data_IF_236539271138
#
_entry.id   IF_236539271138
#
_cell.length_a   1.000
_cell.length_b   1.000
_cell.length_c   1.000
_cell.angle_alpha   90.00
_cell.angle_beta   90.00
_cell.angle_gamma   90.00
#
_symmetry.space_group_name_H-M   'P 1'
#
loop_
_entity.id
_entity.type
_entity.pdbx_description
1 polymer ?
#
# COMPACT_ATOMS: atom_id res chain seq x y z
N UNK A 1 11.03 35.16 21.96
CA UNK A 1 10.55 34.51 20.87
C UNK A 1 10.94 33.00 20.91
N UNK A 2 10.41 32.19 21.39
CA UNK A 2 11.17 30.83 21.19
C UNK A 2 11.33 30.17 19.21
N UNK A 3 12.23 29.32 19.20
CA UNK A 3 12.42 29.66 18.08
C UNK A 3 11.15 28.46 17.32
N UNK A 4 10.24 28.16 16.45
CA UNK A 4 9.20 27.65 15.84
C UNK A 4 9.62 25.74 16.38
N UNK A 5 9.47 25.34 17.14
CA UNK A 5 9.35 23.89 17.15
C UNK A 5 9.81 23.41 15.98
N UNK A 6 11.23 22.61 15.54
CA UNK A 6 11.47 21.68 14.49
C UNK A 6 11.02 20.87 14.65
N UNK A 7 9.89 20.62 13.53
CA UNK A 7 9.17 18.93 13.56
C UNK A 7 9.35 18.29 12.53
N UNK A 8 9.22 16.86 11.99
CA UNK A 8 9.76 16.28 10.89
C UNK A 8 8.74 15.49 10.75
N UNK A 9 8.28 14.98 9.26
CA UNK A 9 7.57 13.96 8.85
C UNK A 9 8.45 13.04 8.04
N UNK A 10 7.59 11.63 8.26
CA UNK A 10 8.04 10.76 7.40
C UNK A 10 6.66 10.02 6.67
N UNK A 11 6.68 9.77 5.56
CA UNK A 11 4.97 9.87 4.60
C UNK A 11 5.65 8.34 3.39
N UNK A 12 4.87 7.05 3.82
CA UNK A 12 5.02 5.83 3.12
C UNK A 12 3.83 6.39 2.45
N UNK A 13 4.32 6.41 0.86
CA UNK A 13 3.45 6.35 -0.54
C UNK A 13 3.07 5.36 -0.58
N UNK A 14 2.65 4.28 -0.23
CA UNK A 14 1.62 3.04 -0.36
C UNK A 14 0.88 2.67 -1.80
N UNK A 15 0.70 1.67 -2.11
CA UNK A 15 -0.16 1.47 -3.34
C UNK A 15 -1.66 1.55 -3.22
N UNK A 16 -2.03 0.95 -1.94
CA UNK A 16 -3.57 0.90 -1.44
C UNK A 16 -3.69 2.29 -0.63
N UNK A 17 -2.81 2.34 0.76
CA UNK A 17 -2.55 2.96 1.72
C UNK A 17 -1.71 3.63 1.59
N UNK A 18 -1.50 4.94 2.23
CA UNK A 18 -0.57 5.68 2.66
C UNK A 18 -0.76 6.11 4.19
N UNK A 19 0.70 5.90 4.99
CA UNK A 19 1.00 6.25 6.29
C UNK A 19 1.64 7.31 6.80
N UNK A 20 1.79 7.52 7.86
CA UNK A 20 3.20 8.82 8.21
C UNK A 20 3.23 8.98 9.95
N UNK A 21 4.40 9.25 10.14
CA UNK A 21 4.87 9.76 11.27
C UNK A 21 5.37 10.42 11.49
N UNK A 22 5.55 11.29 12.70
CA UNK A 22 5.76 12.18 12.81
C UNK A 22 6.60 12.92 14.64
N UNK A 23 7.25 13.91 14.37
CA UNK A 23 7.69 14.43 15.61
C UNK A 23 6.97 14.92 16.71
N UNK A 24 6.13 14.46 17.98
CA UNK A 24 5.37 14.63 18.50
C UNK A 24 5.58 16.39 19.23
N UNK A 25 4.34 17.11 18.84
CA UNK A 25 4.70 18.72 19.98
C UNK A 25 4.99 18.74 20.41
N UNK A 26 4.83 17.97 21.45
CA UNK A 26 4.78 18.22 23.31
C UNK A 26 5.90 17.17 23.47
N UNK A 27 6.37 16.04 23.13
CA UNK A 27 7.53 15.36 23.72
C UNK A 27 8.87 14.93 22.54
N UNK A 28 8.43 15.74 21.33
CA UNK A 28 9.82 15.62 20.43
C UNK A 28 9.65 14.13 19.81
N UNK A 29 9.23 12.99 20.57
CA UNK A 29 9.35 11.63 19.81
C UNK A 29 8.70 10.99 18.57
N UNK A 30 8.92 10.58 18.10
CA UNK A 30 8.42 9.55 17.15
C UNK A 30 6.99 9.11 17.15
N UNK A 31 6.13 9.70 16.53
CA UNK A 31 4.73 8.39 16.83
C UNK A 31 4.15 8.54 15.25
N UNK A 32 2.97 7.76 15.39
CA UNK A 32 2.32 7.32 14.02
C UNK A 32 1.31 8.83 14.12
N UNK A 33 1.20 9.55 12.70
CA UNK A 33 0.40 10.32 12.34
C UNK A 33 -1.14 9.47 12.13
N UNK A 34 -2.54 10.14 12.84
CA UNK A 34 -3.51 9.44 12.65
C UNK A 34 -3.67 10.57 11.73
N UNK A 35 -4.08 9.43 10.28
CA UNK A 35 -4.73 9.81 9.38
C UNK A 35 -6.42 10.13 9.14
N UNK A 36 -6.88 9.39 9.96
CA UNK A 36 -8.46 9.36 9.72
C UNK A 36 -8.63 9.09 11.09
N UNK A 37 -9.84 9.53 11.28
CA UNK A 37 -10.56 9.55 13.29
C UNK A 37 -10.70 7.74 13.38
N UNK A 38 -10.81 6.91 12.38
CA UNK A 38 -10.18 5.33 13.08
C UNK A 38 -9.33 4.78 12.54
N UNK A 39 -8.09 5.67 11.66
CA UNK A 39 -7.27 4.66 11.40
C UNK A 39 -5.87 5.28 11.34
N UNK A 40 -4.81 4.82 11.67
CA UNK A 40 -3.49 5.57 11.04
C UNK A 40 -3.23 5.62 9.26
N UNK A 41 -3.90 4.69 8.63
CA UNK A 41 -3.76 5.04 7.42
C UNK A 41 -4.94 5.91 6.68
N UNK A 42 -4.53 6.53 5.40
CA UNK A 42 -5.34 7.17 4.96
C UNK A 42 -5.53 6.20 2.90
N UNK A 43 -6.59 5.81 2.43
CA UNK A 43 -6.65 5.17 1.39
C UNK A 43 -5.50 5.98 0.28
N UNK A 44 -4.49 5.74 -0.65
CA UNK A 44 -3.70 6.31 -1.48
C UNK A 44 -5.05 6.45 -2.79
N UNK A 45 -6.31 6.70 -2.80
CA UNK A 45 -7.21 6.75 -3.97
C UNK A 45 -6.94 8.46 -4.23
N UNK A 46 -7.58 8.41 -5.40
CA UNK A 46 -7.96 10.26 -5.55
C UNK A 46 -8.67 10.01 -6.33
N UNK A 47 -9.69 11.31 -6.28
CA UNK A 47 -11.02 11.30 -6.78
C UNK A 47 -10.56 12.98 -7.85
N UNK A 48 -10.92 13.15 -9.58
CA UNK A 48 -10.62 14.00 -9.87
C UNK A 48 -12.27 14.68 -10.30
N UNK A 49 -12.58 15.76 -9.82
CA UNK A 49 -13.55 16.44 -9.96
C UNK A 49 -13.80 16.93 -11.65
N UNK A 50 -14.96 17.31 -12.50
CA UNK A 50 -15.39 17.74 -13.76
C UNK A 50 -14.69 19.38 -13.73
N UNK A 51 -14.39 19.72 -12.76
CA UNK A 51 -13.65 20.89 -12.45
C UNK A 51 -12.43 21.12 -12.51
N UNK A 52 -11.88 19.80 -12.37
CA UNK A 52 -10.16 19.73 -12.01
C UNK A 52 -9.57 19.70 -10.81
N UNK A 53 -10.77 19.90 -9.86
CA UNK A 53 -10.26 19.72 -8.45
C UNK A 53 -10.09 18.04 -7.94
N UNK A 54 -9.10 17.72 -7.15
CA UNK A 54 -8.85 16.51 -7.09
C UNK A 54 -8.85 16.11 -5.16
N UNK A 55 -9.80 15.26 -5.43
CA UNK A 55 -9.83 14.49 -3.73
C UNK A 55 -8.92 13.53 -3.35
N UNK A 56 -8.77 13.38 -2.00
CA UNK A 56 -8.11 12.10 -1.59
C UNK A 56 -8.69 11.47 -0.39
N UNK A 57 -8.01 10.02 -0.69
CA UNK A 57 -8.53 9.39 0.29
C UNK A 57 -10.41 9.01 0.57
N UNK A 58 -10.62 9.14 2.01
CA UNK A 58 -11.69 8.51 1.85
C UNK A 58 -12.82 9.32 1.34
N UNK A 59 -12.71 10.43 1.50
CA UNK A 59 -13.20 11.14 -0.12
C UNK A 59 -13.39 11.27 -1.05
N UNK A 60 -12.09 10.58 -1.65
CA UNK A 60 -11.90 10.16 -3.27
C UNK A 60 -13.27 8.75 -3.45
N UNK A 61 -12.83 8.04 -2.34
CA UNK A 61 -13.74 6.85 -2.18
C UNK A 61 -15.06 6.67 -2.43
N UNK A 62 -15.75 7.77 -1.21
CA UNK A 62 -16.76 8.04 -1.54
C UNK A 62 -17.72 8.47 -2.58
N UNK A 63 -16.41 9.56 -3.67
CA UNK A 63 -17.50 10.35 -4.66
C UNK A 63 -17.30 8.96 -5.70
N UNK A 64 -16.41 8.15 -6.39
CA UNK A 64 -15.71 7.05 -6.71
C UNK A 64 -16.85 6.01 -6.61
N UNK A 65 -17.87 5.99 -5.68
CA UNK A 65 -19.48 4.81 -5.38
C UNK A 65 -20.17 5.90 -6.47
N UNK A 66 -20.14 7.36 -6.66
CA UNK A 66 -21.19 7.79 -7.01
C UNK A 66 -20.80 8.18 -8.95
N UNK A 67 -19.29 8.01 -9.60
CA UNK A 67 -18.80 8.29 -10.82
C UNK A 67 -17.40 7.42 -10.79
N UNK A 68 -17.54 5.99 -10.83
CA UNK A 68 -16.10 5.30 -10.87
C UNK A 68 -15.34 6.03 -11.97
N UNK A 69 -15.54 6.13 -13.02
CA UNK A 69 -14.98 6.75 -13.83
C UNK A 69 -13.62 7.86 -13.78
N UNK A 70 -14.24 8.44 -12.40
CA UNK A 70 -13.21 9.92 -12.11
C UNK A 70 -12.44 9.01 -10.60
N UNK A 71 -12.51 8.00 -10.32
CA UNK A 71 -11.54 7.39 -9.19
C UNK A 71 -10.57 6.77 -10.12
N UNK A 72 -9.07 7.02 -9.34
CA UNK A 72 -7.52 6.85 -9.37
C UNK A 72 -7.80 5.80 -8.32
N UNK A 73 -7.97 4.20 -8.23
CA UNK A 73 -7.68 3.99 -6.92
C UNK A 73 -6.40 3.62 -6.63
N UNK A 74 -5.56 3.89 -7.37
CA UNK A 74 -3.59 3.48 -6.67
C UNK A 74 -2.25 4.53 -7.68
N UNK A 75 -2.91 5.74 -7.52
CA UNK A 75 -1.76 6.74 -8.46
C UNK A 75 -0.43 5.75 -8.43
N UNK A 76 0.01 5.53 -7.37
CA UNK A 76 1.03 4.92 -7.52
C UNK A 76 2.01 3.58 -8.55
N UNK A 77 0.52 3.24 -9.10
CA UNK A 77 1.04 2.43 -10.12
C UNK A 77 1.28 2.55 -11.34
N UNK A 78 0.79 3.86 -11.80
CA UNK A 78 0.84 4.80 -12.92
C UNK A 78 2.81 5.38 -12.94
N UNK A 79 3.40 5.23 -11.83
CA UNK A 79 4.92 5.44 -11.84
C UNK A 79 5.29 5.56 -12.75
N UNK A 80 6.24 6.43 -13.56
CA UNK A 80 6.70 5.47 -14.94
C UNK A 80 5.73 6.18 -16.34
N UNK A 81 4.52 6.75 -15.97
CA UNK A 81 3.73 7.33 -17.06
C UNK A 81 3.58 9.32 -16.35
N UNK A 82 4.26 10.05 -17.45
CA UNK A 82 3.50 11.62 -17.20
C UNK A 82 2.11 12.03 -17.15
N UNK A 83 1.29 11.35 -17.40
CA UNK A 83 -0.18 11.60 -16.91
C UNK A 83 -1.26 10.38 -16.90
N UNK A 84 -2.33 10.69 -16.52
CA UNK A 84 -2.96 9.55 -15.97
C UNK A 84 -4.82 9.51 -16.93
N UNK A 85 -5.45 8.55 -17.75
CA UNK A 85 -6.53 9.27 -18.75
C UNK A 85 -7.74 8.94 -17.25
N UNK A 86 -8.49 10.01 -16.78
CA UNK A 86 -9.49 9.93 -16.05
C UNK A 86 -11.03 10.47 -16.79
N UNK A 87 -11.73 9.57 -16.73
CA UNK A 87 -13.29 10.40 -17.45
C UNK A 87 -12.50 11.27 -18.87
N UNK A 88 -11.70 10.55 -19.75
CA UNK A 88 -11.36 10.86 -20.85
C UNK A 88 -10.44 12.39 -21.09
N UNK A 89 -10.25 12.89 -19.72
CA UNK A 89 -9.02 14.00 -19.20
C UNK A 89 -7.71 13.48 -19.10
N UNK A 90 -6.52 14.43 -19.64
CA UNK A 90 -5.08 13.56 -19.36
C UNK A 90 -4.94 14.36 -17.98
N UNK A 91 -4.65 13.95 -16.97
CA UNK A 91 -4.70 14.56 -15.85
C UNK A 91 -2.50 13.88 -15.12
N UNK A 92 -2.39 15.21 -15.17
CA UNK A 92 -0.71 15.21 -15.10
C UNK A 92 -0.43 14.30 -13.50
N UNK A 93 0.19 13.29 -13.61
CA UNK A 93 0.67 11.94 -12.30
C UNK A 93 1.01 12.76 -11.31
N UNK A 94 2.02 13.78 -11.28
CA UNK A 94 2.19 14.19 -9.89
C UNK A 94 1.13 15.04 -9.08
N UNK A 95 0.53 15.80 -10.12
CA UNK A 95 -0.79 16.12 -9.28
C UNK A 95 -1.63 15.09 -8.67
N UNK A 96 -1.92 13.67 -9.16
CA UNK A 96 -2.61 12.91 -8.50
C UNK A 96 -1.72 12.78 -7.34
N UNK A 97 -0.60 11.97 -7.47
CA UNK A 97 0.35 12.00 -6.42
C UNK A 97 0.71 13.07 -5.10
N UNK A 98 0.67 14.23 -5.31
CA UNK A 98 0.67 15.17 -4.63
C UNK A 98 -0.47 15.70 -3.83
N UNK A 99 -1.87 15.41 -4.39
CA UNK A 99 -2.98 15.06 -3.88
C UNK A 99 -3.33 14.03 -2.56
N UNK A 100 -2.46 13.12 -2.95
CA UNK A 100 -2.17 12.50 -1.53
C UNK A 100 -1.36 12.95 -0.43
N UNK A 101 -0.30 12.98 -1.16
CA UNK A 101 0.96 14.26 0.11
C UNK A 101 0.25 15.55 0.76
N UNK A 102 -0.72 15.87 -0.51
CA UNK A 102 -1.22 17.14 0.52
C UNK A 102 -1.83 16.35 1.70
N UNK A 103 -2.85 15.72 1.55
CA UNK A 103 -3.90 15.22 2.34
C UNK A 103 -3.14 15.05 3.76
N UNK A 104 -2.03 14.37 3.27
CA UNK A 104 -1.03 13.93 4.38
C UNK A 104 -0.35 14.90 5.31
N UNK A 105 0.07 16.18 4.68
CA UNK A 105 1.13 17.22 5.19
C UNK A 105 -0.59 17.82 5.85
N UNK A 106 -1.75 18.29 5.52
CA UNK A 106 -2.33 18.44 6.29
C UNK A 106 -2.99 18.59 7.75
N UNK A 107 -2.96 17.08 7.53
CA UNK A 107 -2.91 16.42 8.96
C UNK A 107 -1.85 16.66 9.95
N UNK A 108 -0.44 16.18 9.55
CA UNK A 108 0.50 16.95 10.48
C UNK A 108 0.53 18.09 10.32
N UNK A 109 0.35 19.23 10.09
CA UNK A 109 0.14 20.62 10.20
C UNK A 109 -0.52 21.15 11.26
N UNK A 110 -2.19 20.19 11.03
CA UNK A 110 -3.02 20.19 11.67
C UNK A 110 -3.07 20.19 13.48
N UNK A 111 -1.81 18.86 13.47
CA UNK A 111 -1.00 18.85 14.78
C UNK A 111 0.21 19.76 15.30
N UNK A 112 0.82 20.59 14.10
CA UNK A 112 1.83 21.73 14.19
C UNK A 112 1.50 22.89 14.06
N UNK A 113 0.19 23.90 14.87
CA UNK A 113 -0.28 24.59 15.02
C UNK A 113 -0.58 25.50 13.21
N UNK A 114 -0.20 24.50 12.30
CA UNK A 114 -0.63 24.92 10.77
C UNK A 114 0.74 25.07 10.22
N UNK A 115 2.00 24.92 11.17
CA UNK A 115 3.50 24.89 10.72
C UNK A 115 3.76 23.88 9.65
N UNK A 116 4.86 24.36 9.02
CA UNK A 116 5.32 23.66 7.96
C UNK A 116 6.71 22.73 8.50
N UNK A 117 6.48 21.57 7.76
CA UNK A 117 8.00 20.39 8.16
C UNK A 117 9.17 21.19 7.90
N UNK A 118 10.66 20.65 9.25
CA UNK A 118 11.62 20.97 8.63
C UNK A 118 12.47 20.27 7.43
N UNK A 119 11.78 18.68 7.65
CA UNK A 119 12.27 17.88 6.62
C UNK A 119 10.81 17.07 6.62
N UNK A 120 10.66 16.20 5.39
CA UNK A 120 10.20 15.32 4.84
C UNK A 120 10.40 14.28 4.46
N UNK A 121 10.28 13.07 4.89
CA UNK A 121 11.02 11.97 4.22
C UNK A 121 10.01 11.52 3.28
N UNK A 122 9.89 10.67 2.61
CA UNK A 122 9.50 9.79 1.59
C UNK A 122 10.28 8.67 1.34
N UNK A 123 9.15 7.60 1.26
CA UNK A 123 9.82 5.91 0.93
C UNK A 123 9.45 6.15 -0.22
N UNK A 124 10.13 5.29 -0.83
CA UNK A 124 9.81 4.49 -1.92
C UNK A 124 10.62 3.27 -2.61
N UNK A 125 9.70 1.96 -3.25
CA UNK A 125 10.10 0.84 -3.63
C UNK A 125 11.78 0.74 -4.31
N UNK A 126 12.61 0.10 -3.70
CA UNK A 126 14.09 -0.36 -4.15
C UNK A 126 14.16 -0.45 -5.44
N UNK A 127 13.58 -0.89 -6.08
CA UNK A 127 13.61 -1.58 -7.26
C UNK A 127 13.37 0.21 -8.04
N UNK A 128 12.72 0.91 -7.70
CA UNK A 128 12.52 2.85 -8.69
C UNK A 128 14.05 3.17 -8.99
N UNK A 129 13.52 3.41 -10.66
CA UNK A 129 14.69 4.01 -10.77
C UNK A 129 14.85 5.65 -10.27
N UNK A 130 16.07 5.92 -11.02
CA UNK A 130 15.97 7.50 -10.69
C UNK A 130 14.93 8.25 -11.05
N UNK A 131 14.49 7.86 -12.21
CA UNK A 131 13.42 8.82 -12.61
C UNK A 131 11.74 8.59 -12.26
N UNK A 132 11.97 7.35 -11.33
CA UNK A 132 10.37 7.24 -10.70
C UNK A 132 10.41 8.46 -9.40
N UNK A 133 11.65 7.74 -8.72
CA UNK A 133 12.09 9.03 -7.64
C UNK A 133 11.63 10.50 -8.09
N UNK A 134 12.77 10.90 -8.73
CA UNK A 134 12.20 12.46 -9.43
C UNK A 134 10.89 12.90 -9.40
N UNK A 135 10.28 11.68 -10.37
CA UNK A 135 8.74 11.94 -10.42
C UNK A 135 7.68 12.22 -8.68
N UNK A 136 8.33 11.20 -8.00
CA UNK A 136 7.47 11.74 -6.69
C UNK A 136 7.75 12.63 -5.89
N UNK A 137 9.76 12.72 -6.08
CA UNK A 137 10.05 14.64 -5.65
C UNK A 137 9.16 15.22 -6.48
N UNK A 138 8.83 15.13 -7.52
CA UNK A 138 8.02 16.14 -8.53
C UNK A 138 6.57 16.29 -7.90
N UNK A 139 6.04 15.46 -7.83
CA UNK A 139 4.60 15.45 -7.30
C UNK A 139 5.18 16.20 -5.59
N UNK A 140 5.93 15.95 -4.73
CA UNK A 140 5.61 16.97 -3.67
C UNK A 140 6.01 18.02 -3.42
N UNK A 141 7.09 18.81 -4.86
CA UNK A 141 6.91 19.60 -5.22
C UNK A 141 5.55 20.61 -6.08
N UNK A 142 4.47 20.02 -6.09
CA UNK A 142 3.52 20.71 -6.14
C UNK A 142 2.59 21.19 -5.07
N UNK A 143 2.91 20.67 -3.90
CA UNK A 143 2.48 20.69 -2.99
C UNK A 143 3.21 21.85 -1.40
N UNK A 144 4.11 22.44 -2.30
CA UNK A 144 4.89 23.58 -2.00
C UNK A 144 6.37 23.42 -0.93
N UNK A 145 6.94 21.76 -1.31
CA UNK A 145 7.50 21.29 -0.67
C UNK A 145 8.92 21.43 -1.40
N UNK A 146 9.91 22.01 -0.57
CA UNK A 146 11.20 22.58 -1.15
C UNK A 146 12.45 21.39 -1.20
N UNK A 147 12.84 21.11 -2.36
CA UNK A 147 13.82 20.22 -2.84
C UNK A 147 14.79 20.19 -1.30
N UNK A 148 15.08 21.21 -1.03
CA UNK A 148 15.96 20.96 0.59
C UNK A 148 15.25 20.76 1.84
N UNK A 149 13.97 19.86 1.81
CA UNK A 149 13.54 19.70 3.11
C UNK A 149 12.72 18.23 2.77
N UNK A 150 13.02 17.81 2.01
CA UNK A 150 12.36 16.39 1.25
C UNK A 150 14.01 15.55 1.28
N UNK A 151 13.86 14.12 1.66
CA UNK A 151 14.57 13.66 1.97
C UNK A 151 13.94 12.17 1.22
N UNK A 152 14.94 10.94 0.59
CA UNK A 152 14.08 9.66 0.30
C UNK A 152 14.74 8.57 0.85
N UNK A 153 13.50 7.24 1.13
CA UNK A 153 14.73 6.08 1.89
C UNK A 153 13.67 5.32 0.76
N UNK A 154 14.65 4.14 0.70
CA UNK A 154 13.77 2.66 0.17
C UNK A 154 13.21 2.45 1.26
N UNK A 155 11.83 1.80 1.24
CA UNK A 155 10.91 0.67 2.16
C UNK A 155 11.85 -0.22 2.76
N UNK A 156 12.30 -0.95 2.06
CA UNK A 156 13.02 -1.98 2.92
C UNK A 156 14.29 -1.33 3.64
N UNK A 157 14.79 -0.33 4.04
CA UNK A 157 16.08 0.83 4.49
C UNK A 157 15.00 0.73 5.60
N UNK A 158 13.97 1.88 5.21
CA UNK A 158 12.95 1.94 6.45
C UNK A 158 12.80 1.19 7.66
N UNK A 159 12.03 -0.22 6.67
CA UNK A 159 11.88 -1.18 8.05
C UNK A 159 12.65 -1.59 8.56
N UNK A 160 14.02 -1.98 8.04
CA UNK A 160 15.64 -2.31 8.81
C UNK A 160 15.60 -1.09 9.67
N UNK A 161 15.80 -0.19 9.50
CA UNK A 161 16.03 0.99 10.53
C UNK A 161 15.23 0.54 12.18
N UNK A 162 13.93 0.43 11.56
CA UNK A 162 12.78 0.60 12.68
C UNK A 162 13.14 -0.56 13.59
N UNK A 163 13.26 -1.99 12.96
CA UNK A 163 13.44 -2.69 13.51
C UNK A 163 14.83 -3.12 14.41
N UNK A 164 15.91 -2.53 13.56
CA UNK A 164 17.03 -2.25 14.57
C UNK A 164 17.09 -1.08 15.54
N UNK A 165 15.99 -0.30 15.60
CA UNK A 165 15.60 0.66 16.47
C UNK A 165 14.69 0.03 17.89
N UNK A 166 14.90 -1.07 17.67
CA UNK A 166 13.66 -2.25 18.54
C UNK A 166 15.40 -3.40 19.09
N UNK A 167 15.77 -3.80 18.63
CA UNK A 167 16.82 -5.03 18.20
C UNK A 167 18.29 -4.85 18.04
N UNK A 168 18.96 -5.05 18.63
CA UNK A 168 20.90 -4.69 18.33
C UNK A 168 21.05 -5.53 16.83
N UNK A 169 21.14 -5.37 15.92
CA UNK A 169 21.80 -5.96 14.78
C UNK A 169 23.24 -5.52 14.80
N UNK A 170 24.16 -6.24 14.65
CA UNK A 170 25.16 -5.80 14.56
C UNK A 170 25.75 -5.89 13.44
N UNK A 171 26.99 -4.87 13.21
CA UNK A 171 27.16 -4.12 11.90
C UNK A 171 28.26 -5.87 11.18
N UNK A 172 27.57 -5.76 9.70
CA UNK A 172 28.36 -6.70 9.22
C UNK A 172 27.24 -8.13 9.21
N UNK A 173 26.16 -7.83 10.20
CA UNK A 173 25.04 -8.81 10.04
C UNK A 173 24.03 -8.73 8.82
N UNK A 174 23.40 -9.66 8.44
CA UNK A 174 22.69 -9.43 7.61
C UNK A 174 21.19 -9.75 8.14
N UNK A 175 20.23 -9.00 7.61
CA UNK A 175 18.92 -8.99 7.41
C UNK A 175 18.04 -9.06 6.36
N UNK A 176 16.75 -9.78 5.66
CA UNK A 176 15.68 -9.57 5.18
C UNK A 176 14.77 -8.99 5.71
N UNK A 177 13.53 -8.27 4.51
CA UNK A 177 12.97 -7.61 4.57
C UNK A 177 11.72 -7.59 3.57
N UNK A 178 10.82 -8.39 3.94
CA UNK A 178 9.46 -9.47 3.28
C UNK A 178 8.28 -8.41 3.16
N UNK A 179 8.60 -7.63 2.42
CA UNK A 179 7.35 -6.30 1.91
C UNK A 179 6.19 -7.44 1.35
N UNK A 180 4.80 -7.62 1.51
CA UNK A 180 3.84 -8.17 0.86
C UNK A 180 3.26 -7.06 0.79
N UNK A 181 2.61 -6.21 0.37
CA UNK A 181 1.65 -5.04 0.19
C UNK A 181 0.51 -5.59 -0.46
N UNK A 182 -0.66 -4.92 -0.68
CA UNK A 182 -1.93 -4.75 -1.58
C UNK A 182 -1.58 -4.97 -2.93
N UNK A 183 -0.39 -4.54 -3.57
CA UNK A 183 -0.04 -4.83 -5.04
C UNK A 183 1.01 -5.31 -5.49
N UNK A 184 1.86 -5.27 -4.83
CA UNK A 184 3.13 -5.56 -5.27
C UNK A 184 3.79 -6.47 -3.90
N UNK A 185 5.09 -7.68 -4.31
CA UNK A 185 5.59 -7.94 -3.45
C UNK A 185 7.06 -7.21 -3.30
N UNK A 186 7.72 -6.85 -2.55
CA UNK A 186 9.30 -6.44 -2.49
C UNK A 186 10.07 -7.15 -1.32
N UNK A 187 11.15 -8.10 -1.95
CA UNK A 187 11.83 -8.55 -0.84
C UNK A 187 13.61 -7.67 -1.36
N UNK A 188 14.29 -7.89 0.17
CA UNK A 188 15.58 -6.83 0.03
C UNK A 188 15.79 -8.10 1.00
N UNK A 189 17.55 -7.85 0.76
CA UNK A 189 18.63 -8.47 1.86
C UNK A 189 19.30 -7.03 2.31
N UNK A 190 19.61 -6.93 3.18
CA UNK A 190 20.24 -5.56 3.49
C UNK A 190 21.73 -6.13 4.60
N UNK A 191 22.86 -5.36 4.44
CA UNK A 191 23.82 -5.88 5.25
C UNK A 191 24.05 -4.27 6.38
N UNK A 192 24.23 -4.64 7.57
CA UNK A 192 24.14 -3.94 8.45
C UNK A 192 25.12 -2.88 8.82
N UNK A 193 25.32 -1.39 8.25
CA UNK A 193 26.88 -0.66 8.11
C UNK A 193 27.14 -0.48 9.64
N UNK A 194 28.29 0.25 9.75
CA UNK A 194 28.95 0.42 11.38
C UNK A 194 28.82 1.69 11.63
N UNK A 195 27.55 2.60 11.02
CA UNK A 195 27.15 3.95 10.92
C UNK A 195 25.93 3.99 11.66
N UNK A 196 25.32 2.43 11.79
CA UNK A 196 23.84 2.17 12.23
C UNK A 196 22.87 2.26 10.78
N UNK A 197 23.39 2.59 9.79
CA UNK A 197 22.52 2.26 8.33
C UNK A 197 22.95 1.10 7.84
N UNK A 198 21.95 0.75 6.98
CA UNK A 198 21.40 -0.47 5.91
C UNK A 198 22.18 -0.31 4.52
N UNK A 199 22.83 -1.32 3.76
CA UNK A 199 23.21 -0.96 2.81
C UNK A 199 22.28 -2.52 1.77
N UNK A 200 21.71 -2.86 0.63
CA UNK A 200 21.00 -3.90 0.20
C UNK A 200 21.66 -4.30 -0.51
N UNK A 201 22.10 -5.66 -0.34
CA UNK A 201 23.11 -6.35 -1.16
C UNK A 201 22.12 -7.35 -2.23
N UNK A 202 21.13 -7.46 -1.73
CA UNK A 202 20.07 -8.45 -3.47
C UNK A 202 18.74 -7.74 -2.94
N UNK A 203 17.94 -7.68 -4.06
CA UNK A 203 16.56 -7.30 -4.16
C UNK A 203 15.98 -8.55 -5.01
N UNK A 204 14.34 -8.64 -5.09
CA UNK A 204 13.85 -9.02 -6.09
C UNK A 204 12.21 -8.31 -5.55
N UNK A 205 12.04 -8.78 -6.49
CA UNK A 205 10.15 -8.45 -6.43
C UNK A 205 9.25 -8.93 -7.67
N UNK A 206 7.97 -8.74 -7.31
CA UNK A 206 7.21 -8.52 -8.14
C UNK A 206 5.85 -7.37 -8.09
N UNK A 207 5.47 -6.61 -9.40
CA UNK A 207 5.11 -5.65 -9.47
C UNK A 207 3.49 -6.25 -9.47
N UNK A 208 3.61 -7.28 -10.05
CA UNK A 208 1.79 -7.91 -10.15
C UNK A 208 1.12 -9.24 -9.27
N UNK A 209 2.32 -9.19 -7.91
CA UNK A 209 2.13 -10.40 -6.68
C UNK A 209 1.80 -9.38 -5.41
N UNK A 210 0.53 -9.46 -5.07
CA UNK A 210 -0.12 -8.88 -3.73
C UNK A 210 -1.14 -9.21 -3.37
N UNK A 211 -1.79 -8.30 -2.38
CA UNK A 211 -3.24 -8.57 -1.85
C UNK A 211 -4.36 -8.72 -3.04
N UNK A 212 -4.52 -7.88 -3.87
CA UNK A 212 -5.20 -8.07 -5.10
C UNK A 212 -5.19 -9.59 -5.73
N UNK A 213 -3.65 -9.81 -6.32
CA UNK A 213 -3.70 -11.36 -7.17
C UNK A 213 -4.63 -12.17 -6.39
N UNK A 214 -4.18 -12.29 -5.01
CA UNK A 214 -5.49 -13.24 -4.04
C UNK A 214 -6.78 -12.51 -4.03
N UNK A 215 -7.17 -11.34 -4.12
CA UNK A 215 -8.78 -10.97 -4.38
C UNK A 215 -8.97 -11.63 -5.33
N UNK A 216 -8.30 -11.60 -6.77
CA UNK A 216 -8.57 -12.12 -7.97
C UNK A 216 -8.88 -13.59 -7.77
N UNK A 217 -8.06 -14.11 -7.02
CA UNK A 217 -8.43 -15.96 -7.29
C UNK A 217 -9.49 -16.05 -6.77
N UNK A 218 -9.56 -15.03 -5.36
CA UNK A 218 -11.11 -15.59 -4.78
C UNK A 218 -12.20 -14.82 -5.74
N UNK A 219 -12.31 -13.81 -6.04
CA UNK A 219 -13.36 -13.58 -7.34
C UNK A 219 -13.80 -14.62 -8.36
N UNK A 220 -12.22 -15.48 -8.56
CA UNK A 220 -12.70 -16.31 -9.62
C UNK A 220 -13.32 -17.82 -9.19
N UNK A 221 -13.15 -17.94 -8.17
CA UNK A 221 -13.76 -19.00 -6.81
C UNK A 221 -15.02 -18.80 -6.41
N UNK A 222 -15.47 -17.14 -6.10
CA UNK A 222 -17.29 -16.77 -5.88
C UNK A 222 -17.54 -17.20 -7.32
N UNK A 223 -16.90 -16.42 -8.45
CA UNK A 223 -17.58 -17.09 -10.03
C UNK A 223 -17.93 -18.62 -10.35
N UNK A 224 -16.97 -19.19 -10.18
CA UNK A 224 -17.34 -20.71 -10.40
C UNK A 224 -18.55 -21.45 -9.36
N UNK A 225 -18.45 -20.60 -8.21
CA UNK A 225 -19.51 -21.12 -7.45
C UNK A 225 -20.70 -20.56 -7.75
N UNK A 226 -20.94 -19.59 -8.03
CA UNK A 226 -21.92 -18.78 -8.10
C UNK A 226 -22.45 -19.60 -9.47
N UNK A 227 -21.72 -19.89 -11.09
CA UNK A 227 -21.83 -20.36 -12.42
C UNK A 227 -22.51 -21.91 -11.46
N UNK A 228 -22.16 -22.72 -11.05
CA UNK A 228 -22.55 -23.53 -10.04
C UNK A 228 -23.79 -23.91 -9.51
N UNK A 229 -24.58 -22.99 -8.85
CA UNK A 229 -25.28 -23.20 -7.61
C UNK A 229 -26.65 -22.47 -8.46
N UNK A 230 -26.50 -21.20 -9.68
CA UNK A 230 -27.03 -20.57 -9.67
C UNK A 230 -26.66 -19.45 -11.20
N UNK A 231 -27.08 -19.81 -12.22
CA UNK A 231 -26.46 -19.83 -13.63
C UNK A 231 -26.94 -18.58 -13.97
N UNK A 232 -28.01 -18.27 -13.66
CA UNK A 232 -29.10 -17.04 -13.80
C UNK A 232 -28.19 -15.76 -13.06
N UNK A 233 -27.68 -16.04 -11.90
CA UNK A 233 -27.03 -15.13 -11.20
C UNK A 233 -25.68 -14.67 -11.97
N UNK A 234 -24.95 -15.90 -12.46
CA UNK A 234 -23.53 -15.71 -12.85
C UNK A 234 -24.00 -14.80 -14.04
N UNK A 235 -24.94 -14.86 -14.94
CA UNK A 235 -25.16 -13.96 -16.46
C UNK A 235 -25.38 -12.53 -15.73
N UNK A 236 -26.46 -12.34 -14.38
CA UNK A 236 -26.11 -10.70 -14.04
C UNK A 236 -25.14 -10.52 -13.33
N UNK A 237 -23.87 -11.38 -12.94
CA UNK A 237 -22.98 -11.09 -12.17
C UNK A 237 -22.10 -10.52 -13.77
N UNK A 238 -22.52 -10.77 -15.19
CA UNK A 238 -21.23 -10.84 -15.88
C UNK A 238 -21.74 -9.63 -16.58
N UNK A 239 -23.11 -8.84 -16.63
CA UNK A 239 -23.29 -7.73 -16.81
C UNK A 239 -23.69 -6.60 -16.02
N UNK A 240 -22.96 -7.09 -14.56
CA UNK A 240 -23.79 -6.32 -13.41
C UNK A 240 -23.07 -4.56 -13.29
N UNK A 241 -23.92 -3.70 -12.92
CA UNK A 241 -23.66 -2.21 -12.65
C UNK A 241 -22.15 -2.62 -11.92
N UNK A 242 -21.56 -1.49 -11.81
CA UNK A 242 -20.51 -1.03 -11.29
C UNK A 242 -20.45 -1.30 -10.07
N UNK A 243 -21.22 -0.43 -9.44
CA UNK A 243 -21.91 -0.25 -8.12
C UNK A 243 -22.08 -2.02 -7.36
N UNK A 244 -22.91 -3.19 -7.60
CA UNK A 244 -22.33 -4.39 -7.41
C UNK A 244 -21.21 -5.03 -7.42
N UNK A 245 -20.28 -5.00 -8.28
CA UNK A 245 -19.19 -5.36 -8.62
C UNK A 245 -18.00 -4.83 -7.79
N UNK A 246 -18.29 -3.57 -7.06
CA UNK A 246 -17.93 -2.98 -5.82
C UNK A 246 -17.72 -3.42 -4.50
N UNK A 247 -19.16 -3.64 -4.47
CA UNK A 247 -19.65 -4.43 -3.09
C UNK A 247 -19.20 -5.91 -3.35
N UNK A 248 -19.03 -6.43 -4.08
CA UNK A 248 -18.28 -7.93 -4.52
C UNK A 248 -16.63 -7.91 -3.65
N UNK A 249 -15.99 -6.86 -4.68
CA UNK A 249 -14.78 -6.79 -4.62
C UNK A 249 -14.49 -6.32 -2.61
N UNK A 250 -15.43 -5.37 -2.15
CA UNK A 250 -15.22 -5.30 -0.78
C UNK A 250 -15.60 -6.58 0.13
N UNK A 251 -16.60 -7.21 -0.20
CA UNK A 251 -16.89 -8.61 0.35
C UNK A 251 -15.35 -9.44 0.31
N UNK A 252 -15.16 -9.55 -1.04
CA UNK A 252 -13.81 -10.75 -1.18
C UNK A 252 -12.81 -10.05 -0.39
N UNK A 253 -12.87 -8.87 -0.03
CA UNK A 253 -11.78 -8.19 0.43
C UNK A 253 -11.80 -8.67 1.92
N UNK A 254 -13.00 -8.53 2.67
CA UNK A 254 -13.22 -8.23 4.27
C UNK A 254 -13.16 -9.78 4.16
N UNK A 255 -13.39 -10.79 3.44
CA UNK A 255 -13.16 -12.48 3.54
C UNK A 255 -11.67 -12.99 4.10
N UNK A 256 -11.10 -12.06 3.06
CA UNK A 256 -9.54 -12.63 2.87
C UNK A 256 -8.79 -12.00 4.01
N UNK A 257 -9.31 -10.85 4.79
CA UNK A 257 -8.62 -10.26 6.05
C UNK A 257 -8.83 -10.95 6.98
N UNK A 258 -10.93 -11.42 7.15
CA UNK A 258 -11.16 -12.16 8.61
C UNK A 258 -10.38 -13.74 8.24
N UNK A 259 -9.97 -14.06 6.48
CA UNK A 259 -9.50 -15.59 7.49
C UNK A 259 -8.04 -15.52 7.70
N UNK A 260 -7.40 -14.29 7.94
CA UNK A 260 -5.89 -14.37 8.85
C UNK A 260 -6.61 -14.30 10.29
N UNK A 261 -7.41 -14.35 10.56
CA UNK A 261 -7.68 -14.63 12.26
C UNK A 261 -8.76 -15.93 12.54
N UNK A 262 -9.33 -16.13 11.61
CA UNK A 262 -10.66 -17.58 11.49
C UNK A 262 -10.51 -18.32 10.85
N UNK A 263 -11.22 -19.50 10.92
CA UNK A 263 -11.22 -20.84 10.45
C UNK A 263 -11.99 -20.28 8.71
N UNK A 264 -12.87 -19.94 8.81
CA UNK A 264 -14.01 -19.56 7.96
C UNK A 264 -14.10 -17.84 7.74
N UNK A 265 -14.56 -17.46 6.82
CA UNK A 265 -15.23 -16.23 6.29
C UNK A 265 -16.82 -16.90 5.06
N UNK A 266 -17.48 -15.55 5.46
CA UNK A 266 -18.44 -15.71 4.08
C UNK A 266 -18.17 -14.22 3.35
N UNK A 267 -18.27 -14.64 1.58
CA UNK A 267 -18.28 -13.76 0.80
C UNK A 267 -19.67 -13.40 0.18
N UNK A 268 -20.15 -12.88 0.44
CA UNK A 268 -21.63 -12.35 -0.06
C UNK A 268 -21.71 -11.62 -1.25
N UNK A 269 -22.50 -12.31 -2.28
CA UNK A 269 -23.02 -11.38 -3.60
C UNK A 269 -24.16 -10.74 -3.91
N UNK A 270 -24.29 -9.40 -3.72
CA UNK A 270 -25.51 -8.80 -3.85
C UNK A 270 -25.70 -8.14 -5.15
N UNK A 271 -26.85 -9.21 -5.32
CA UNK A 271 -27.68 -8.64 -7.29
C UNK A 271 -29.15 -8.14 -6.88
N UNK A 272 -29.91 -7.85 -7.73
CA UNK A 272 -31.12 -7.37 -7.93
C UNK A 272 -32.26 -8.24 -7.52
N UNK A 273 -31.48 -9.56 -7.74
CA UNK A 273 -32.46 -10.67 -7.55
C UNK A 273 -32.39 -11.39 -5.90
N UNK A 274 -30.98 -10.42 -4.93
CA UNK A 274 -30.83 -10.78 -3.77
C UNK A 274 -29.56 -10.91 -3.25
N UNK A 275 -29.57 -11.32 -1.97
CA UNK A 275 -28.47 -11.69 -1.77
C UNK A 275 -27.74 -13.13 -1.29
N UNK A 276 -26.85 -13.71 -1.95
CA UNK A 276 -25.70 -14.82 -1.92
C UNK A 276 -24.66 -15.06 -1.25
N UNK A 277 -25.08 -16.06 -0.07
CA UNK A 277 -23.74 -15.98 1.07
C UNK A 277 -22.83 -17.88 0.16
N UNK A 278 -21.62 -17.46 0.20
CA UNK A 278 -20.49 -18.42 0.19
C UNK A 278 -19.59 -18.36 0.89
N UNK A 279 -19.62 -19.20 1.88
CA UNK A 279 -18.80 -20.19 2.87
C UNK A 279 -17.67 -20.33 2.24
N UNK A 280 -16.57 -19.80 2.96
CA UNK A 280 -14.57 -20.09 2.55
C UNK A 280 -14.38 -20.60 3.92
N UNK A 281 -13.34 -21.91 3.74
CA UNK A 281 -12.89 -22.27 4.57
C UNK A 281 -11.27 -21.85 4.68
N UNK A 282 -10.35 -21.61 5.56
CA UNK A 282 -9.10 -21.04 5.49
C UNK A 282 -8.64 -22.21 4.78
N UNK A 283 -8.57 -23.77 4.90
CA UNK A 283 -7.90 -24.68 4.16
C UNK A 283 -7.90 -24.69 2.61
N UNK A 284 -9.41 -24.38 2.24
CA UNK A 284 -9.71 -23.46 0.80
C UNK A 284 -8.96 -22.51 0.60
N UNK A 285 -9.28 -22.06 1.09
CA UNK A 285 -8.25 -20.61 0.75
C UNK A 285 -7.11 -20.72 0.66
N UNK A 286 -6.19 -21.67 1.57
CA UNK A 286 -4.56 -21.84 1.23
C UNK A 286 -4.57 -22.58 -0.09
N UNK A 287 -5.82 -23.78 -0.23
CA UNK A 287 -5.65 -24.46 -1.35
C UNK A 287 -5.30 -23.69 -3.16
N UNK A 288 -6.48 -22.45 -2.83
CA UNK A 288 -6.48 -21.62 -4.30
C UNK A 288 -5.36 -20.63 -4.32
N UNK A 289 -4.88 -20.19 -3.15
CA UNK A 289 -3.63 -19.03 -2.95
C UNK A 289 -2.08 -19.67 -3.03
N UNK A 290 -2.44 -20.88 -3.04
CA UNK A 290 -0.93 -22.02 -2.85
C UNK A 290 0.04 -21.57 -3.95
N UNK A 291 0.10 -21.23 -5.55
CA UNK A 291 0.68 -20.39 -6.39
C UNK A 291 0.84 -18.98 -5.78
N UNK A 292 0.31 -18.56 -5.81
CA UNK A 292 0.50 -17.18 -5.15
C UNK A 292 1.85 -16.70 -4.09
N UNK A 293 1.51 -17.99 -3.26
CA UNK A 293 2.38 -18.06 -1.93
C UNK A 293 3.36 -18.60 -2.44
N UNK A 294 3.14 -20.03 -2.91
CA UNK A 294 4.75 -20.54 -3.69
C UNK A 294 5.77 -19.70 -4.24
N UNK A 295 5.03 -18.56 -4.95
CA UNK A 295 5.56 -17.44 -6.00
C UNK A 295 6.41 -16.45 -5.06
N UNK A 296 5.70 -16.12 -3.63
CA UNK A 296 6.64 -15.14 -3.09
C UNK A 296 7.57 -16.29 -2.16
N UNK A 297 7.23 -17.38 -1.71
CA UNK A 297 8.83 -18.08 -0.86
C UNK A 297 9.55 -17.89 -2.21
N UNK A 298 9.49 -18.77 -3.92
CA UNK A 298 10.80 -18.67 -4.52
C UNK A 298 11.33 -17.29 -5.01
N UNK A 299 10.95 -16.52 -4.88
CA UNK A 299 11.55 -14.88 -4.41
C UNK A 299 12.05 -14.25 -3.55
N UNK A 300 11.47 -15.22 -2.27
CA UNK A 300 12.15 -14.75 -1.20
C UNK A 300 14.13 -15.62 -1.36
N UNK A 301 13.82 -17.00 -1.61
CA UNK A 301 14.84 -17.88 -1.60
C UNK A 301 15.76 -17.50 -2.49
N UNK A 302 15.50 -16.76 -3.81
CA UNK A 302 16.00 -16.12 -5.05
C UNK A 302 16.87 -14.99 -4.19
N UNK A 303 16.55 -14.24 -3.23
CA UNK A 303 16.93 -12.96 -2.96
C UNK A 303 17.88 -13.72 -1.84
N UNK A 304 17.64 -14.40 -0.84
CA UNK A 304 18.77 -14.79 -0.02
C UNK A 304 20.04 -15.24 -0.61
N UNK A 305 19.80 -16.38 -1.38
CA UNK A 305 20.52 -17.42 -2.34
C UNK A 305 21.34 -16.09 -3.01
N UNK A 306 21.21 -15.06 -4.10
CA UNK A 306 21.58 -14.13 -4.21
C UNK A 306 22.33 -13.46 -4.04
N UNK A 307 22.10 -13.21 -2.17
CA UNK A 307 22.76 -12.25 -1.25
C UNK A 307 23.65 -13.13 -0.38
N UNK A 308 23.91 -14.64 -1.22
CA UNK A 308 24.88 -15.79 -0.55
C UNK A 308 24.26 -15.81 0.87
N UNK A 309 23.62 -15.71 1.81
CA UNK A 309 23.30 -15.90 3.16
C UNK A 309 22.26 -16.78 3.10
N UNK A 310 22.18 -17.51 4.45
CA UNK A 310 21.54 -18.71 4.69
C UNK A 310 19.76 -18.71 5.41
N UNK A 311 19.47 -19.79 5.71
CA UNK A 311 17.77 -19.79 5.98
C UNK A 311 17.64 -19.30 7.60
N UNK A 312 18.86 -18.66 8.22
CA UNK A 312 18.72 -18.26 9.49
C UNK A 312 18.88 -16.76 9.56
N UNK A 313 18.88 -16.56 8.60
CA UNK A 313 18.90 -14.69 7.85
C UNK A 313 17.23 -14.27 8.51
N UNK A 314 17.76 -13.56 9.50
CA UNK A 314 15.89 -12.87 10.46
C UNK A 314 15.50 -12.22 8.44
N UNK A 315 13.76 -12.62 8.84
CA UNK A 315 12.94 -11.89 7.95
C UNK A 315 12.61 -11.12 8.68
N UNK A 316 11.88 -9.78 8.45
CA UNK A 316 11.33 -8.88 9.02
C UNK A 316 10.27 -8.80 7.67
N UNK A 317 8.80 -9.02 8.55
CA UNK A 317 7.58 -8.93 7.84
C UNK A 317 6.50 -7.59 7.73
N UNK A 318 6.42 -6.97 6.10
CA UNK A 318 5.65 -5.64 6.42
C UNK A 318 4.53 -6.30 4.95
N UNK A 319 3.56 -5.04 4.93
CA UNK A 319 2.62 -5.29 3.94
C UNK A 319 1.35 -5.97 4.48
N UNK A 320 0.16 -5.41 4.48
CA UNK A 320 -0.43 -6.21 4.72
C UNK A 320 -1.07 -7.59 4.29
N UNK A 321 -0.59 -8.17 3.19
CA UNK A 321 -0.86 -9.51 2.58
C UNK A 321 0.13 -10.19 3.71
N UNK A 322 1.37 -10.08 4.56
CA UNK A 322 2.37 -10.85 5.10
C UNK A 322 1.24 -11.25 6.36
N UNK A 323 0.62 -11.11 6.87
CA UNK A 323 -0.21 -11.08 7.81
C UNK A 323 -1.07 -12.94 7.22
N UNK A 324 -1.24 -13.28 6.32
CA UNK A 324 -1.95 -13.95 5.59
C UNK A 324 -1.41 -15.29 6.44
N UNK A 325 -1.24 -16.50 7.03
CA UNK A 325 -0.70 -17.27 7.43
C UNK A 325 -1.00 -18.39 6.74
N UNK A 326 0.15 -19.54 6.54
CA UNK A 326 0.34 -20.43 5.20
C UNK A 326 1.34 -21.07 5.88
#
# INVERSE_FOLDING_TARGET
>A
MNAPAQWHIAVDFGTSNSAAAHTAPMTGAVETLPLSHRSNLIPSAVFVQADGAIHCGDSAISLGRRDPSRLVPAPKRYIGHDQVQVAGQDVPLNALIGAVLYGVLERGRAQHSGENPTTVTLTHPESWSVHNVDMLLSAAATVGLSKDTIRTISEPRAAAIHYAAQQHIPAGSHVAVFDFGGGTLDIAVLRAEQNGDFSVVAAKGDNTLGGRTIDNVLYRWVLDQVEHNDPDTADELKSAEVSVMHSLDQSIREAKEMLSDTSSATITVSTPRGEHDFLITRDEFNTLTDKVVGRAVELTQAALSQAGVDKSTPIYMTGGSSRIPY
#
